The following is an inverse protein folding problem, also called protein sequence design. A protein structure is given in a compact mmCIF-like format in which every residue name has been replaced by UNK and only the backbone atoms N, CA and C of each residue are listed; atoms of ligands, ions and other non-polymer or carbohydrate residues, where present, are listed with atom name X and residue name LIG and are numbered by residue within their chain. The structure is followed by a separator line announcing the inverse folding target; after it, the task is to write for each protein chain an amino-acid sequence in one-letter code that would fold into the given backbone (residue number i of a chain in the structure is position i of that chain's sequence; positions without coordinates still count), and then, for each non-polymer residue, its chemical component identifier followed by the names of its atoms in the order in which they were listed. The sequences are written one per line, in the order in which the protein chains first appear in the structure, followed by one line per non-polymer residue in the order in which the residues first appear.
data_IF_977415793027
#
_entry.id   IF_977415793027
#
_cell.length_a   1.000
_cell.length_b   1.000
_cell.length_c   1.000
_cell.angle_alpha   90.00
_cell.angle_beta   90.00
_cell.angle_gamma   90.00
#
_symmetry.space_group_name_H-M   'P 1'
#
loop_
_entity.id
_entity.type
_entity.pdbx_description
1 polymer ?
#
# COMPACT_ATOMS: atom_id res chain seq x y z
N UNK A 1 -14.19 23.32 2.16
CA UNK A 1 -13.64 22.45 1.88
C UNK A 1 -12.70 22.13 0.86
N UNK A 2 -12.08 20.95 1.03
CA UNK A 2 -10.85 20.91 -0.01
C UNK A 2 -10.81 19.41 -0.34
N UNK A 3 -11.05 18.70 -1.78
CA UNK A 3 -11.09 17.38 -1.52
C UNK A 3 -9.94 16.90 -1.82
N UNK A 4 -9.36 15.68 -0.89
CA UNK A 4 -7.81 15.21 -1.08
C UNK A 4 -7.70 14.38 -2.25
N UNK A 5 -8.77 14.03 -3.36
CA UNK A 5 -8.81 12.84 -4.73
C UNK A 5 -8.63 13.80 -5.76
N UNK A 6 -9.57 14.50 -5.80
CA UNK A 6 -10.22 16.06 -7.10
C UNK A 6 -9.28 16.93 -7.13
N UNK A 7 -8.85 17.53 -5.74
CA UNK A 7 -8.27 18.91 -5.37
C UNK A 7 -9.51 19.92 -5.23
N UNK A 8 -10.08 19.84 -6.08
CA UNK A 8 -10.98 20.46 -6.56
C UNK A 8 -11.57 21.34 -4.60
N UNK A 9 -11.70 23.17 -4.73
CA UNK A 9 -11.84 23.58 -3.53
C UNK A 9 -13.23 24.12 -3.70
N UNK A 10 -13.83 24.04 -2.62
CA UNK A 10 -15.08 24.51 -2.11
C UNK A 10 -15.50 25.55 -1.15
N UNK A 11 -16.12 26.43 -1.69
CA UNK A 11 -17.05 27.42 -0.35
C UNK A 11 -17.51 26.24 0.83
N UNK A 12 -18.26 26.52 1.72
CA UNK A 12 -18.89 25.21 2.80
C UNK A 12 -20.71 25.94 1.84
N UNK A 13 -20.95 27.03 1.88
CA UNK A 13 -22.13 27.49 0.66
C UNK A 13 -22.37 26.65 -0.42
N UNK A 14 -21.09 26.45 -0.98
CA UNK A 14 -21.19 25.94 -2.55
C UNK A 14 -21.31 23.98 -2.35
N UNK A 15 -20.99 23.27 -1.30
CA UNK A 15 -20.87 22.10 -1.29
C UNK A 15 -22.32 21.46 -1.53
N UNK A 16 -23.44 21.87 -1.24
CA UNK A 16 -24.48 21.33 -1.67
C UNK A 16 -25.27 21.60 -2.61
N UNK A 17 -24.17 22.13 -3.87
CA UNK A 17 -24.57 22.13 -5.17
C UNK A 17 -23.52 21.45 -6.39
N UNK A 18 -22.91 20.71 -5.29
CA UNK A 18 -22.09 19.65 -6.09
C UNK A 18 -22.15 17.84 -5.54
N UNK A 19 -21.81 17.45 -6.70
CA UNK A 19 -22.20 16.06 -6.42
C UNK A 19 -21.38 15.25 -4.73
N UNK A 20 -21.75 14.39 -4.72
CA UNK A 20 -20.92 13.94 -3.02
C UNK A 20 -20.47 12.82 -3.71
N UNK A 21 -20.28 12.37 -4.55
CA UNK A 21 -18.81 11.34 -5.10
C UNK A 21 -18.04 12.12 -5.61
N UNK A 22 -16.97 11.58 -5.82
CA UNK A 22 -15.72 12.30 -6.23
C UNK A 22 -15.17 11.65 -7.19
N UNK A 23 -15.05 12.38 -8.68
CA UNK A 23 -14.22 12.04 -9.89
C UNK A 23 -12.82 11.40 -10.03
N UNK A 24 -12.25 11.84 -8.68
CA UNK A 24 -10.41 11.77 -8.29
C UNK A 24 -9.87 12.55 -9.24
N UNK A 25 -10.35 13.49 -10.41
CA UNK A 25 -9.67 14.67 -11.12
C UNK A 25 -9.15 14.45 -12.20
N UNK A 26 -8.26 14.91 -12.43
CA UNK A 26 -6.97 15.41 -12.86
C UNK A 26 -6.18 13.46 -13.02
N UNK A 27 -5.85 13.09 -11.60
CA UNK A 27 -5.04 12.10 -11.35
C UNK A 27 -5.64 10.94 -11.46
N UNK A 28 -7.10 10.52 -11.76
CA UNK A 28 -7.84 9.60 -11.74
C UNK A 28 -7.25 8.00 -12.84
N UNK A 29 -6.60 8.33 -13.04
CA UNK A 29 -5.67 6.88 -13.56
C UNK A 29 -4.64 6.38 -13.22
N UNK A 30 -3.86 7.29 -12.12
CA UNK A 30 -3.20 6.96 -11.05
C UNK A 30 -3.11 6.31 -9.99
N UNK A 31 -4.38 7.61 -9.54
CA UNK A 31 -4.71 7.09 -7.57
C UNK A 31 -5.34 6.01 -7.80
N UNK A 32 -5.10 5.35 -6.42
CA UNK A 32 -5.70 4.33 -6.04
C UNK A 32 -6.06 5.08 -4.91
N UNK A 33 -7.56 4.87 -5.11
CA UNK A 33 -8.63 5.54 -3.73
C UNK A 33 -8.88 4.52 -2.06
N UNK A 34 -8.78 4.97 -1.28
CA UNK A 34 -8.54 4.45 0.33
C UNK A 34 -10.39 2.79 -0.46
N UNK A 35 -11.18 3.61 -1.25
CA UNK A 35 -12.40 2.62 -1.26
C UNK A 35 -11.47 1.14 -2.19
N UNK A 36 -10.35 1.32 -3.12
CA UNK A 36 -9.93 0.02 -3.60
C UNK A 36 -8.76 -0.53 -2.78
N UNK A 37 -8.75 -0.53 -1.31
CA UNK A 37 -7.59 -0.89 -0.32
C UNK A 37 -8.74 -1.53 0.72
N UNK A 38 -9.00 -2.95 0.23
CA UNK A 38 -10.20 -3.72 1.46
C UNK A 38 -8.83 -4.37 2.38
N UNK A 39 -9.18 -4.51 4.07
CA UNK A 39 -8.27 -5.43 4.32
C UNK A 39 -9.14 -7.10 4.21
N UNK A 40 -8.28 -7.64 4.16
CA UNK A 40 -8.57 -9.02 3.15
C UNK A 40 -8.94 -9.79 4.60
N UNK A 41 -9.57 -9.90 5.41
CA UNK A 41 -10.41 -10.49 6.39
C UNK A 41 -11.92 -10.22 6.35
N UNK A 42 -11.86 -9.23 5.43
CA UNK A 42 -13.13 -9.01 5.18
C UNK A 42 -14.05 -9.67 3.86
N UNK A 43 -13.20 -10.48 3.32
CA UNK A 43 -14.03 -10.46 1.50
C UNK A 43 -14.29 -12.01 1.82
N UNK A 44 -14.10 -12.99 3.14
CA UNK A 44 -14.67 -13.88 3.62
C UNK A 44 -16.06 -14.16 3.68
N UNK A 45 -16.90 -12.91 3.54
CA UNK A 45 -18.12 -12.64 3.92
C UNK A 45 -19.01 -12.49 2.77
N UNK A 46 -18.43 -12.80 1.49
CA UNK A 46 -19.11 -12.37 -0.02
C UNK A 46 -19.32 -13.84 -0.86
N UNK A 47 -19.03 -14.73 -0.39
CA UNK A 47 -19.11 -15.74 -1.52
C UNK A 47 -20.64 -16.87 -0.79
N UNK A 48 -21.60 -17.33 -1.20
CA UNK A 48 -22.78 -18.36 -1.60
C UNK A 48 -23.73 -18.20 -0.29
N UNK A 49 -24.68 -17.77 -0.37
CA UNK A 49 -25.91 -18.10 0.49
C UNK A 49 -26.33 -19.27 0.48
N UNK A 50 -26.59 -20.26 1.71
CA UNK A 50 -26.73 -21.85 1.91
C UNK A 50 -27.31 -21.85 3.68
N UNK A 51 -28.66 -22.57 3.40
CA UNK A 51 -29.38 -22.48 4.11
C UNK A 51 -29.06 -23.23 5.35
N UNK A 52 -29.07 -23.03 7.13
CA UNK A 52 -28.60 -24.10 8.02
C UNK A 52 -29.29 -23.13 9.32
N UNK A 53 -30.59 -23.72 9.84
CA UNK A 53 -31.11 -23.50 10.68
C UNK A 53 -30.51 -24.74 11.87
N UNK A 54 -30.23 -24.35 13.32
CA UNK A 54 -30.58 -25.04 14.52
C UNK A 54 -30.30 -24.65 15.56
N UNK A 55 -30.42 -24.21 17.06
CA UNK A 55 -30.10 -24.06 18.45
C UNK A 55 -29.13 -24.37 18.78
N UNK A 56 -28.54 -23.55 19.86
CA UNK A 56 -28.61 -23.78 20.70
C UNK A 56 -28.09 -25.10 21.52
N UNK A 57 -27.73 -25.23 22.76
CA UNK A 57 -27.46 -26.06 24.22
C UNK A 57 -26.67 -25.09 25.23
N UNK A 58 -26.83 -25.65 26.80
CA UNK A 58 -26.39 -25.23 27.66
C UNK A 58 -26.22 -26.24 28.56
N UNK A 59 -24.40 -25.75 29.47
CA UNK A 59 -24.62 -26.40 30.68
C UNK A 59 -23.28 -25.78 31.00
N UNK A 60 -23.16 -25.38 32.50
CA UNK A 60 -22.83 -25.83 33.47
C UNK A 60 -22.15 -27.02 34.28
N UNK A 61 -21.22 -27.19 34.93
CA UNK A 61 -21.41 -25.56 36.49
C UNK A 61 -20.11 -25.79 37.40
N UNK A 62 -20.23 -24.62 38.38
CA UNK A 62 -19.36 -24.67 39.80
C UNK A 62 -18.00 -24.60 39.63
N UNK A 63 -16.81 -24.09 40.82
CA UNK A 63 -16.96 -23.67 41.73
C UNK A 63 -16.08 -23.25 42.15
N UNK A 64 -15.47 -22.29 42.88
CA UNK A 64 -14.49 -21.63 44.19
C UNK A 64 -13.16 -22.60 44.21
N UNK A 65 -11.97 -21.25 44.15
CA UNK A 65 -10.80 -21.01 45.35
C UNK A 65 -10.16 -22.31 46.13
N UNK A 66 -9.21 -21.69 46.67
CA UNK A 66 -8.39 -21.12 47.10
C UNK A 66 -6.84 -21.93 46.83
N UNK A 67 -5.94 -21.44 47.54
CA UNK A 67 -5.02 -19.93 47.17
C UNK A 67 -3.33 -19.78 46.95
N UNK A 68 -2.19 -19.15 47.34
CA UNK A 68 -1.07 -19.42 47.46
C UNK A 68 0.11 -19.27 47.10
N UNK A 69 0.78 -18.05 46.67
CA UNK A 69 2.42 -17.99 47.21
C UNK A 69 3.81 -17.94 45.59
N UNK A 70 3.97 -17.04 45.72
CA UNK A 70 5.64 -16.72 44.94
C UNK A 70 5.82 -16.90 43.50
N UNK A 71 6.28 -16.14 42.84
CA UNK A 71 7.51 -15.72 41.82
C UNK A 71 8.04 -16.76 40.90
N UNK A 72 7.68 -16.40 40.00
CA UNK A 72 8.54 -16.24 38.45
C UNK A 72 7.90 -15.85 37.25
N UNK A 73 8.83 -15.19 36.15
CA UNK A 73 8.43 -14.96 35.46
C UNK A 73 9.04 -15.26 34.16
N UNK A 74 9.11 -16.27 33.66
CA UNK A 74 9.50 -16.87 32.26
C UNK A 74 8.23 -17.86 31.59
N UNK A 75 8.09 -16.15 30.51
CA UNK A 75 6.97 -16.69 29.54
C UNK A 75 7.09 -17.44 28.50
N UNK A 76 7.46 -19.17 28.89
CA UNK A 76 6.80 -20.19 27.91
C UNK A 76 7.06 -19.94 26.59
N UNK A 77 7.62 -21.08 25.46
CA UNK A 77 7.41 -20.88 24.21
C UNK A 77 6.03 -21.30 23.55
N UNK A 78 5.16 -20.41 23.43
CA UNK A 78 3.93 -20.68 22.48
C UNK A 78 4.61 -21.44 21.09
N UNK A 79 5.18 -22.10 20.97
CA UNK A 79 5.38 -23.08 19.18
C UNK A 79 3.99 -23.08 18.47
N UNK A 80 4.27 -22.03 17.36
CA UNK A 80 2.84 -22.02 16.29
C UNK A 80 3.74 -22.97 15.36
N UNK A 81 3.57 -24.29 15.53
CA UNK A 81 3.84 -25.31 14.49
C UNK A 81 2.59 -25.15 13.15
N UNK A 82 2.41 -23.94 12.66
CA UNK A 82 1.73 -24.39 11.14
C UNK A 82 2.37 -23.63 10.20
N UNK A 83 1.92 -24.22 9.01
CA UNK A 83 2.57 -24.01 7.69
C UNK A 83 2.31 -21.96 7.09
N UNK A 84 3.31 -21.36 7.71
CA UNK A 84 2.89 -19.59 7.46
C UNK A 84 2.83 -19.81 6.27
N UNK A 85 1.73 -19.53 5.33
CA UNK A 85 1.66 -19.49 3.94
C UNK A 85 2.22 -18.38 3.31
N UNK A 86 3.45 -18.36 2.37
CA UNK A 86 3.95 -17.06 2.38
C UNK A 86 3.34 -15.94 1.25
N UNK A 87 2.92 -14.95 1.97
CA UNK A 87 2.72 -13.63 1.51
C UNK A 87 1.03 -13.14 1.17
N UNK A 88 0.04 -13.24 1.92
CA UNK A 88 -1.15 -12.86 2.35
C UNK A 88 -0.29 -11.21 2.41
N UNK A 89 -0.85 -10.22 1.84
CA UNK A 89 -0.75 -8.99 2.40
C UNK A 89 -2.17 -8.80 3.52
N UNK A 90 -2.11 -7.89 4.59
CA UNK A 90 -3.05 -7.88 5.34
C UNK A 90 -4.73 -6.92 4.42
N UNK A 91 -4.34 -6.68 3.24
CA UNK A 91 -5.31 -5.92 2.48
C UNK A 91 -4.93 -6.26 1.07
N UNK A 92 -6.20 -6.41 0.15
CA UNK A 92 -6.31 -6.78 -1.00
C UNK A 92 -6.78 -5.51 -1.88
N UNK A 93 -6.54 -5.08 -2.88
CA UNK A 93 -6.31 -3.94 -3.76
C UNK A 93 -6.86 -4.27 -4.92
N UNK A 94 -7.95 -3.82 -5.71
CA UNK A 94 -9.33 -3.41 -6.52
C UNK A 94 -9.24 -2.77 -7.32
N UNK A 95 -8.10 -2.29 -7.96
CA UNK A 95 -7.93 -0.80 -8.25
C UNK A 95 -9.26 -0.73 -9.79
N UNK A 96 -9.69 0.77 -9.59
CA UNK A 96 -10.77 1.17 -10.41
C UNK A 96 -10.30 0.46 -11.82
N UNK A 97 -11.56 0.17 -12.75
CA UNK A 97 -12.03 -0.09 -14.13
C UNK A 97 -11.26 1.08 -15.00
N UNK A 98 -10.35 0.50 -16.09
CA UNK A 98 -9.27 1.55 -17.31
C UNK A 98 -8.84 2.16 -16.38
N UNK A 99 -7.92 1.78 -14.95
CA UNK A 99 -7.06 2.53 -14.54
C UNK A 99 -5.37 2.13 -14.51
N UNK A 100 -4.57 2.91 -14.30
CA UNK A 100 -3.13 2.58 -13.72
C UNK A 100 -2.29 3.07 -13.02
N UNK A 101 -3.10 2.44 -11.79
CA UNK A 101 -2.00 2.98 -10.43
C UNK A 101 -0.77 2.76 -9.96
N UNK A 102 -0.27 4.32 -9.88
CA UNK A 102 1.11 4.42 -10.03
C UNK A 102 1.84 4.34 -8.42
N UNK A 103 2.56 3.57 -8.58
CA UNK A 103 3.85 3.28 -7.36
C UNK A 103 5.06 3.79 -8.02
N UNK A 104 5.13 4.89 -6.46
CA UNK A 104 6.39 6.27 -6.74
C UNK A 104 7.29 5.42 -5.27
N UNK A 105 8.48 5.36 -5.53
CA UNK A 105 9.61 5.28 -4.96
C UNK A 105 10.53 6.09 -4.88
N UNK A 106 11.00 7.14 -3.75
CA UNK A 106 11.69 8.22 -3.89
C UNK A 106 12.78 8.01 -3.03
N UNK A 107 14.02 8.37 -3.25
CA UNK A 107 15.16 8.61 -2.47
C UNK A 107 15.16 10.35 -2.07
N UNK A 108 14.88 10.73 -1.04
CA UNK A 108 14.83 11.83 -0.25
C UNK A 108 16.07 13.04 -0.38
N UNK A 109 17.26 11.94 -0.48
CA UNK A 109 18.47 12.84 -0.22
C UNK A 109 19.03 13.11 -2.09
N UNK A 110 18.33 12.50 -2.82
CA UNK A 110 18.67 12.25 -4.31
C UNK A 110 18.30 14.13 -4.44
N UNK A 111 18.84 14.73 -6.03
CA UNK A 111 18.72 15.70 -6.53
C UNK A 111 18.98 17.39 -5.98
N UNK A 112 20.03 16.89 -4.48
CA UNK A 112 20.32 18.30 -3.42
C UNK A 112 18.98 18.81 -2.64
N UNK A 113 18.39 17.94 -1.95
CA UNK A 113 17.36 18.07 -1.54
C UNK A 113 15.72 17.90 -2.17
N UNK A 114 16.31 18.22 -3.40
CA UNK A 114 14.84 18.01 -4.20
C UNK A 114 13.91 16.44 -4.29
N UNK A 115 14.28 15.44 -4.06
CA UNK A 115 13.71 14.40 -3.57
C UNK A 115 12.69 14.64 -2.94
N UNK A 116 13.17 15.25 -1.47
CA UNK A 116 12.27 15.69 -0.23
C UNK A 116 11.24 16.35 -0.52
N UNK A 117 11.60 17.61 -2.01
CA UNK A 117 10.14 18.29 -1.64
C UNK A 117 9.42 17.64 -2.88
N UNK A 118 9.69 16.42 -3.82
CA UNK A 118 8.74 15.69 -4.53
C UNK A 118 8.16 14.51 -4.12
N UNK A 119 8.73 14.36 -2.73
CA UNK A 119 8.36 13.19 -2.13
C UNK A 119 6.57 13.58 -1.29
N UNK A 120 7.21 14.85 -1.00
CA UNK A 120 5.43 15.23 -0.11
C UNK A 120 4.61 16.14 -1.19
N UNK A 121 4.89 15.95 -2.25
CA UNK A 121 4.06 16.71 -3.60
C UNK A 121 3.38 15.39 -3.64
N UNK A 122 4.33 13.77 -4.26
CA UNK A 122 3.12 13.10 -4.54
C UNK A 122 2.69 12.50 -3.52
N UNK A 123 2.95 12.93 -2.19
CA UNK A 123 2.29 12.41 -0.91
C UNK A 123 1.36 13.17 -0.87
N UNK A 124 1.15 14.32 -1.80
CA UNK A 124 -0.02 15.34 -1.32
C UNK A 124 -1.25 14.77 -2.53
N UNK A 125 -0.59 14.56 -3.62
CA UNK A 125 -1.52 14.17 -4.87
C UNK A 125 -1.90 12.82 -5.17
N UNK A 126 -1.41 12.22 -4.33
CA UNK A 126 -1.79 10.58 -4.99
C UNK A 126 -2.29 10.07 -3.16
N UNK A 127 -2.77 8.54 -3.36
CA UNK A 127 -2.76 8.24 -2.02
C UNK A 127 -1.35 8.18 -1.24
N UNK A 128 -1.16 8.39 0.18
CA UNK A 128 0.23 7.90 0.75
C UNK A 128 0.80 6.55 0.17
N UNK A 129 -0.46 5.72 0.47
CA UNK A 129 -0.01 4.25 0.24
C UNK A 129 0.68 3.96 -1.41
N UNK A 130 0.78 4.93 -1.97
CA UNK A 130 1.06 4.56 -3.23
C UNK A 130 2.82 5.47 -3.44
N UNK A 131 3.49 6.11 -2.10
CA UNK A 131 4.39 7.00 -2.04
C UNK A 131 5.63 6.51 -1.25
N UNK A 132 6.78 5.26 -1.43
CA UNK A 132 7.57 5.07 -0.57
C UNK A 132 8.80 6.00 -0.29
N UNK A 133 9.13 6.42 0.58
CA UNK A 133 10.57 6.65 1.07
C UNK A 133 11.40 5.28 1.01
N UNK A 134 12.22 5.53 0.30
CA UNK A 134 13.40 4.22 -0.38
C UNK A 134 14.20 4.25 1.05
N UNK A 135 14.80 5.17 1.41
CA UNK A 135 15.71 5.49 2.49
C UNK A 135 15.28 4.97 3.59
N UNK A 136 13.90 5.29 3.76
CA UNK A 136 13.39 4.83 5.36
C UNK A 136 12.88 3.44 5.32
N UNK A 137 11.75 2.84 4.15
CA UNK A 137 11.40 1.90 3.58
C UNK A 137 11.81 0.82 3.17
N UNK A 138 13.06 1.11 2.14
CA UNK A 138 13.11 0.26 0.74
C UNK A 138 12.34 0.39 -0.04
N UNK A 139 12.19 -0.59 -0.93
CA UNK A 139 11.77 -0.88 -2.09
C UNK A 139 10.54 -1.98 -1.87
N UNK A 140 11.30 -2.83 -1.04
CA UNK A 140 10.36 -4.35 -1.10
C UNK A 140 8.95 -4.33 -0.27
N UNK A 141 8.50 -3.79 0.73
CA UNK A 141 7.32 -2.93 0.75
C UNK A 141 6.27 -2.46 0.21
N UNK A 142 6.92 -1.76 -0.78
CA UNK A 142 5.97 -1.03 -1.67
C UNK A 142 5.62 -2.21 -2.63
N UNK A 143 6.69 -2.95 -3.32
CA UNK A 143 6.83 -3.96 -4.36
C UNK A 143 5.78 -4.92 -4.07
N UNK A 144 5.91 -5.42 -2.77
CA UNK A 144 4.88 -6.70 -2.06
C UNK A 144 3.65 -6.09 -1.99
N UNK A 145 3.60 -4.52 -1.31
CA UNK A 145 2.19 -4.13 -1.29
C UNK A 145 1.01 -4.24 -2.20
N UNK A 146 2.43 -4.14 -3.77
CA UNK A 146 1.29 -3.63 -5.10
C UNK A 146 1.84 -5.03 -6.05
N UNK A 147 2.18 -6.47 -5.83
CA UNK A 147 2.42 -7.36 -6.65
C UNK A 147 1.63 -8.09 -7.26
N UNK A 148 0.02 -7.73 -7.06
CA UNK A 148 -1.04 -8.58 -7.50
C UNK A 148 -1.75 -7.28 -7.92
N UNK A 149 -1.22 -5.82 -8.28
CA UNK A 149 -1.92 -5.20 -8.37
C UNK A 149 -1.93 -4.97 -9.89
N UNK A 150 -2.94 -5.42 -10.94
CA UNK A 150 -3.16 -5.20 -12.92
C UNK A 150 -2.61 -3.93 -13.01
N UNK A 151 -2.56 -3.70 -14.23
CA UNK A 151 -1.83 -2.86 -15.01
C UNK A 151 -1.19 -1.74 -14.35
N UNK A 152 -0.88 -1.88 -13.14
CA UNK A 152 0.41 -0.93 -12.41
C UNK A 152 1.58 -0.10 -12.88
N UNK A 153 1.77 0.77 -12.73
CA UNK A 153 2.91 1.43 -13.23
C UNK A 153 3.98 1.38 -12.03
N UNK A 154 5.39 1.65 -12.33
CA UNK A 154 6.28 1.98 -11.32
C UNK A 154 6.98 3.36 -11.61
N UNK A 155 7.36 4.22 -10.84
CA UNK A 155 8.34 5.27 -11.21
C UNK A 155 9.69 5.36 -9.47
N UNK A 156 10.71 5.69 -10.27
CA UNK A 156 11.31 6.04 -9.03
C UNK A 156 12.10 6.96 -9.64
N UNK A 157 12.07 7.74 -8.48
CA UNK A 157 13.26 9.14 -8.10
C UNK A 157 14.09 9.25 -7.71
N UNK A 158 15.39 9.23 -8.50
CA UNK A 158 16.72 8.69 -7.78
C UNK A 158 17.86 8.95 -8.92
N UNK A 159 18.79 8.81 -8.64
CA UNK A 159 20.51 8.67 -9.55
C UNK A 159 20.19 7.18 -9.57
N UNK A 160 21.02 7.06 -10.70
CA UNK A 160 21.46 5.20 -10.80
C UNK A 160 21.44 4.27 -10.08
N UNK A 161 21.94 4.54 -8.84
CA UNK A 161 22.18 3.59 -7.68
C UNK A 161 20.78 3.38 -6.86
N UNK A 162 19.79 3.83 -7.13
CA UNK A 162 18.47 4.19 -6.65
C UNK A 162 17.36 3.43 -7.48
N UNK A 163 18.12 3.59 -8.96
CA UNK A 163 17.25 2.57 -9.76
C UNK A 163 17.69 1.31 -9.93
N UNK A 164 18.93 1.01 -9.66
CA UNK A 164 19.73 -0.32 -9.48
C UNK A 164 18.81 -1.05 -8.00
N UNK A 165 18.76 -0.31 -7.04
CA UNK A 165 18.54 -0.83 -5.66
C UNK A 165 16.52 -0.99 -5.76
N UNK A 166 16.10 -0.38 -6.88
CA UNK A 166 15.08 -0.87 -7.03
C UNK A 166 14.87 -1.90 -8.25
N UNK A 167 15.35 -2.34 -8.63
CA UNK A 167 15.09 -3.07 -9.89
C UNK A 167 15.50 -4.63 -9.37
N UNK A 168 17.01 -4.65 -8.34
CA UNK A 168 17.67 -5.68 -7.59
C UNK A 168 16.99 -6.12 -6.67
N UNK A 169 15.54 -5.16 -6.21
CA UNK A 169 14.48 -5.89 -5.73
C UNK A 169 13.37 -6.37 -6.13
N UNK A 170 12.85 -5.88 -7.54
CA UNK A 170 11.82 -6.22 -7.81
C UNK A 170 12.39 -7.82 -8.56
N UNK A 171 13.60 -8.21 -8.62
CA UNK A 171 14.38 -9.18 -9.08
C UNK A 171 14.00 -10.68 -8.08
N UNK A 172 13.44 -10.22 -7.12
CA UNK A 172 13.60 -10.62 -5.43
C UNK A 172 11.77 -11.26 -5.31
N UNK A 173 10.58 -10.26 -6.30
CA UNK A 173 9.74 -10.17 -5.77
C UNK A 173 8.88 -11.24 -6.96
N UNK A 174 7.82 -12.05 -6.77
CA UNK A 174 7.30 -13.27 -8.09
C UNK A 174 5.92 -11.99 -7.83
N UNK A 175 6.13 -11.43 -9.22
CA UNK A 175 5.00 -10.92 -9.66
C UNK A 175 4.53 -11.47 -10.63
N UNK A 176 2.89 -11.56 -10.69
CA UNK A 176 2.58 -12.14 -11.70
C UNK A 176 2.59 -11.72 -12.99
N UNK A 177 2.63 -10.18 -13.31
CA UNK A 177 2.95 -9.64 -14.36
C UNK A 177 4.21 -8.31 -13.90
N UNK A 178 5.41 -8.62 -14.41
CA UNK A 178 6.52 -7.47 -13.33
C UNK A 178 5.66 -5.76 -14.31
N UNK A 179 5.37 -4.71 -13.43
CA UNK A 179 5.37 -3.54 -14.08
C UNK A 179 6.43 -3.02 -14.74
N UNK A 180 6.01 -2.14 -15.58
CA UNK A 180 7.34 -1.55 -16.29
C UNK A 180 7.81 -0.01 -15.48
N UNK A 181 9.03 0.25 -15.36
CA UNK A 181 9.35 1.04 -14.32
C UNK A 181 10.11 2.25 -15.36
N UNK A 182 9.79 3.24 -14.90
CA UNK A 182 9.77 4.68 -15.74
C UNK A 182 10.90 5.30 -14.37
N UNK A 183 11.94 6.17 -14.70
CA UNK A 183 13.19 6.97 -14.02
C UNK A 183 12.39 8.56 -14.08
N UNK A 184 12.42 8.86 -12.67
CA UNK A 184 12.47 10.33 -12.59
C UNK A 184 14.08 11.07 -12.52
N UNK A 185 15.05 11.37 -12.86
CA UNK A 185 16.36 11.66 -12.61
C UNK A 185 16.76 12.61 -11.79
N UNK A 186 17.12 12.49 -10.39
CA UNK A 186 17.37 13.64 -9.70
C UNK A 186 19.18 13.19 -8.76
N UNK A 187 19.33 14.09 -9.59
CA UNK A 187 20.97 14.97 -9.33
C UNK A 187 22.01 14.81 -10.62
N UNK A 188 23.08 14.62 -11.08
CA UNK A 188 24.08 15.13 -11.80
C UNK A 188 24.67 14.07 -12.50
N UNK A 189 24.63 12.57 -11.41
CA UNK A 189 24.40 11.26 -12.08
C UNK A 189 23.44 10.39 -12.42
N UNK A 190 23.16 10.46 -13.67
CA UNK A 190 22.02 10.00 -13.96
C UNK A 190 22.04 9.81 -15.71
N UNK A 191 22.94 8.64 -15.54
CA UNK A 191 23.49 8.03 -16.97
C UNK A 191 22.49 7.05 -17.73
N UNK A 192 21.78 6.27 -16.67
CA UNK A 192 20.79 5.49 -17.29
C UNK A 192 19.94 6.72 -17.68
N UNK A 193 19.41 7.47 -17.47
CA UNK A 193 18.39 8.33 -18.14
C UNK A 193 18.51 8.78 -18.77
N UNK A 194 20.34 9.17 -19.45
CA UNK A 194 20.92 9.71 -20.69
C UNK A 194 21.17 8.68 -22.03
N UNK A 195 21.72 7.50 -21.51
CA UNK A 195 21.80 6.38 -22.45
C UNK A 195 20.14 5.87 -22.62
N UNK A 196 19.21 6.06 -22.14
CA UNK A 196 18.20 5.54 -22.36
C UNK A 196 17.12 6.35 -23.41
N UNK A 197 17.64 7.91 -23.64
CA UNK A 197 17.05 9.11 -23.65
C UNK A 197 15.39 9.68 -22.87
N UNK A 198 15.55 9.40 -21.67
CA UNK A 198 14.58 9.75 -20.70
C UNK A 198 14.86 10.96 -19.79
N UNK A 199 15.67 11.87 -20.84
CA UNK A 199 16.47 13.39 -19.64
C UNK A 199 17.17 13.76 -20.39
#
# INVERSE_FOLDING_TARGET
LHCRWCHVTLHNKCASHMKPECDLGEYRDHVLPPTAICPAVLDRGRGGGGSGKSTLEKEKDGDKCEDGNSLTPQSENAQFDGPVSPGQSSFQITPLEATRPLLIFINPKSGGKQGARLLRKFQYLLNPRQVYNMVKEGPLIGLQFFKDVPNARVLVCGGDGSVGWLLDTMDKVNFAQRPPVSVLPLGTGNDLARCLCWG
#
